data_IF_454210745668
#
_entry.id   IF_454210745668
#
_cell.length_a   1.000
_cell.length_b   1.000
_cell.length_c   1.000
_cell.angle_alpha   90.00
_cell.angle_beta   90.00
_cell.angle_gamma   90.00
#
_symmetry.space_group_name_H-M   'P 1'
#
loop_
_entity.id
_entity.type
_entity.pdbx_description
1 polymer ?
#
# COMPACT_ATOMS: atom_id res chain seq x y z
N UNK A 1 -14.58 27.83 11.51
CA UNK A 1 -14.56 26.90 12.22
C UNK A 1 -14.88 25.36 11.56
N UNK A 2 -13.48 24.42 12.06
CA UNK A 2 -13.43 23.46 11.78
C UNK A 2 -14.52 22.58 11.95
N UNK A 3 -15.17 21.81 11.34
CA UNK A 3 -16.69 21.44 11.45
C UNK A 3 -16.70 19.42 12.40
N UNK A 4 -17.43 19.67 13.52
CA UNK A 4 -17.45 18.61 14.30
C UNK A 4 -17.41 17.32 13.49
N UNK A 5 -17.85 16.75 12.62
CA UNK A 5 -17.13 15.98 11.56
C UNK A 5 -15.81 16.09 11.43
N UNK A 6 -15.44 16.86 10.95
CA UNK A 6 -13.76 17.06 10.52
C UNK A 6 -13.01 16.51 11.85
N UNK A 7 -13.02 17.02 12.70
CA UNK A 7 -12.73 17.04 14.06
C UNK A 7 -12.55 15.69 14.96
N UNK A 8 -14.04 14.55 14.67
CA UNK A 8 -13.96 13.12 14.43
C UNK A 8 -13.84 12.26 14.08
N UNK A 9 -13.55 12.99 12.89
CA UNK A 9 -12.66 11.69 11.85
C UNK A 9 -11.23 12.22 11.75
N UNK A 10 -10.30 13.01 12.39
CA UNK A 10 -9.37 13.23 12.60
C UNK A 10 -9.10 12.64 13.78
N UNK A 11 -9.36 12.65 15.19
CA UNK A 11 -9.46 12.12 16.03
C UNK A 11 -9.33 10.66 15.98
N UNK A 12 -9.88 10.07 14.87
CA UNK A 12 -10.34 8.67 15.01
C UNK A 12 -8.97 8.29 14.24
N UNK A 13 -8.95 8.99 12.83
CA UNK A 13 -7.69 8.97 12.70
C UNK A 13 -6.19 8.99 13.14
N UNK A 14 -6.03 9.96 13.86
CA UNK A 14 -5.12 9.55 14.68
C UNK A 14 -4.92 9.03 15.82
N UNK A 15 -6.21 8.23 16.60
CA UNK A 15 -6.08 6.72 17.61
C UNK A 15 -5.91 5.69 16.50
N UNK A 16 -6.03 5.35 15.31
CA UNK A 16 -5.74 4.10 14.35
C UNK A 16 -4.47 4.61 14.30
N UNK A 17 -3.34 5.38 14.08
CA UNK A 17 -2.42 6.12 13.93
C UNK A 17 -1.48 5.35 14.70
N UNK A 18 -1.80 5.63 16.22
CA UNK A 18 -1.32 5.42 17.16
C UNK A 18 -1.10 3.84 18.04
N UNK A 19 -2.20 3.61 17.66
CA UNK A 19 -2.46 1.99 17.62
C UNK A 19 -1.39 1.41 17.03
N UNK A 20 -1.01 1.58 15.83
CA UNK A 20 -0.56 0.67 14.85
C UNK A 20 0.51 1.23 15.07
N UNK A 21 1.37 2.57 15.39
CA UNK A 21 2.41 2.87 16.03
C UNK A 21 3.30 1.83 16.99
N UNK A 22 2.26 2.04 18.08
CA UNK A 22 2.51 1.28 18.92
C UNK A 22 2.92 -0.52 19.06
N UNK A 23 1.89 -0.81 18.07
CA UNK A 23 2.28 -2.40 18.01
C UNK A 23 3.01 -2.37 16.82
N UNK A 24 3.79 -1.85 15.98
CA UNK A 24 4.89 -1.30 14.91
C UNK A 24 5.90 -1.68 16.00
N UNK A 25 5.87 -0.69 17.18
CA UNK A 25 7.04 -0.19 18.35
C UNK A 25 7.98 1.07 16.96
N UNK A 26 7.07 1.65 16.45
CA UNK A 26 7.28 2.83 15.83
C UNK A 26 7.81 4.35 16.06
N UNK A 27 8.73 5.06 15.80
CA UNK A 27 9.10 6.20 16.28
C UNK A 27 8.96 7.26 14.60
N UNK A 28 7.10 7.38 14.44
CA UNK A 28 7.07 8.42 13.61
C UNK A 28 7.35 9.86 13.41
N UNK A 29 8.11 10.22 12.46
CA UNK A 29 8.36 11.69 12.50
C UNK A 29 7.57 13.00 12.24
N UNK A 30 6.11 12.86 11.93
CA UNK A 30 5.56 13.38 11.58
C UNK A 30 3.80 13.10 11.69
N UNK A 31 2.80 13.55 11.99
CA UNK A 31 1.80 13.05 11.10
C UNK A 31 0.93 13.84 9.95
N UNK A 32 0.04 12.97 9.17
CA UNK A 32 -0.80 13.47 8.66
C UNK A 32 -2.02 14.43 8.60
N UNK A 33 -1.98 15.08 7.64
CA UNK A 33 -3.45 16.48 7.70
C UNK A 33 -4.11 15.32 7.21
N UNK A 34 -5.51 15.31 8.17
CA UNK A 34 -6.80 15.09 7.79
C UNK A 34 -7.38 16.24 7.18
N UNK A 35 -8.58 15.61 6.38
CA UNK A 35 -9.75 16.49 5.49
C UNK A 35 -10.66 15.48 5.03
N UNK A 36 -11.84 15.83 6.09
CA UNK A 36 -13.33 15.43 5.83
C UNK A 36 -13.26 16.20 4.78
N UNK A 37 -13.92 15.34 2.82
CA UNK A 37 -14.33 15.35 1.55
C UNK A 37 -15.53 15.17 1.55
N UNK A 38 -16.20 16.49 2.19
CA UNK A 38 -17.72 16.20 1.87
C UNK A 38 -17.89 16.89 0.69
N UNK A 39 -19.37 16.97 0.17
CA UNK A 39 -19.85 17.36 -1.41
C UNK A 39 -19.49 19.15 -1.78
N UNK A 40 -18.88 20.02 -0.52
CA UNK A 40 -18.49 21.17 -0.96
C UNK A 40 -17.13 20.89 -0.57
N UNK A 41 -16.60 20.00 -0.12
CA UNK A 41 -15.18 20.17 0.15
C UNK A 41 -14.01 20.97 -1.21
N UNK A 42 -13.61 22.01 -1.09
CA UNK A 42 -12.47 22.05 -1.53
C UNK A 42 -11.21 22.50 -1.52
N UNK A 43 -10.15 21.65 -2.01
CA UNK A 43 -8.75 21.64 -1.92
C UNK A 43 -8.00 22.77 -1.99
N UNK A 44 -8.30 23.73 -2.97
CA UNK A 44 -8.07 25.15 -2.71
C UNK A 44 -7.99 26.10 -1.06
N UNK A 45 -9.24 25.60 -0.99
CA UNK A 45 -9.63 26.31 0.19
C UNK A 45 -8.27 26.20 1.69
N UNK A 46 -8.09 24.79 1.34
CA UNK A 46 -6.91 24.37 2.12
C UNK A 46 -5.18 24.24 1.50
N UNK A 47 -5.03 25.14 0.63
CA UNK A 47 -3.88 25.65 0.22
C UNK A 47 -3.25 24.49 -0.49
N UNK A 48 -4.16 23.56 -1.03
CA UNK A 48 -3.59 22.12 -1.74
C UNK A 48 -3.60 22.35 -3.48
N UNK A 49 -2.70 22.72 -4.34
CA UNK A 49 -2.96 22.96 -5.91
C UNK A 49 -3.35 21.80 -6.44
N UNK A 50 -4.37 20.89 -6.24
CA UNK A 50 -4.67 19.68 -6.84
C UNK A 50 -6.41 19.97 -7.09
N UNK A 51 -6.47 19.11 -8.25
CA UNK A 51 -8.21 18.93 -8.51
C UNK A 51 -8.25 17.81 -8.61
N UNK A 52 -8.88 17.12 -7.27
CA UNK A 52 -9.29 15.86 -6.76
C UNK A 52 -10.69 15.81 -7.82
N UNK A 53 -10.56 14.32 -8.28
CA UNK A 53 -11.42 13.85 -9.15
C UNK A 53 -12.43 12.72 -8.23
N UNK A 54 -13.28 13.12 -7.89
CA UNK A 54 -14.17 12.45 -6.76
C UNK A 54 -15.09 11.26 -7.29
N UNK A 55 -14.75 10.41 -6.83
CA UNK A 55 -15.08 9.00 -6.83
C UNK A 55 -15.26 8.66 -5.77
N UNK A 56 -14.63 9.60 -4.71
CA UNK A 56 -14.11 9.28 -2.86
C UNK A 56 -16.03 9.22 -2.55
N UNK A 57 -17.17 8.93 -2.29
CA UNK A 57 -18.01 8.65 -2.02
C UNK A 57 -18.16 7.23 -1.31
N UNK A 58 -17.41 7.38 -0.08
CA UNK A 58 -17.20 6.21 0.98
C UNK A 58 -15.88 5.80 0.86
N UNK A 59 -14.79 6.45 0.96
CA UNK A 59 -13.42 6.00 0.61
C UNK A 59 -12.90 7.31 1.49
N UNK A 60 -11.33 6.56 1.81
CA UNK A 60 -10.41 7.70 2.19
C UNK A 60 -9.11 7.30 0.84
N UNK A 61 -8.27 8.08 1.14
CA UNK A 61 -7.06 8.24 -0.04
C UNK A 61 -6.44 8.90 0.78
N UNK A 62 -4.66 8.47 1.15
CA UNK A 62 -3.27 9.31 1.62
C UNK A 62 -3.13 9.92 -0.14
N UNK A 63 -2.73 10.94 0.47
CA UNK A 63 -2.06 11.68 -0.73
C UNK A 63 -0.73 12.09 -0.71
N UNK A 64 0.03 11.32 -0.64
CA UNK A 64 2.27 11.03 -0.46
C UNK A 64 2.65 12.35 -1.05
N UNK A 65 2.63 13.32 -1.93
CA UNK A 65 3.03 14.38 -2.04
C UNK A 65 3.13 15.42 -1.22
N UNK A 66 1.51 15.63 -0.51
CA UNK A 66 1.21 16.69 0.74
C UNK A 66 1.38 16.19 2.20
N UNK A 67 1.45 15.18 2.31
CA UNK A 67 1.42 13.80 3.77
C UNK A 67 0.11 14.42 4.34
N UNK A 68 -1.13 14.10 2.91
CA UNK A 68 -2.44 14.70 3.40
C UNK A 68 -3.13 12.93 3.36
N UNK A 69 -4.45 12.73 4.40
CA UNK A 69 -5.14 11.83 4.04
C UNK A 69 -6.58 12.56 3.83
N UNK A 70 -7.37 12.24 2.95
CA UNK A 70 -8.59 12.46 2.47
C UNK A 70 -9.26 11.52 2.38
N UNK A 71 -10.69 11.58 3.57
CA UNK A 71 -11.64 10.88 3.44
C UNK A 71 -13.20 11.19 3.82
N UNK A 72 -14.07 11.04 3.17
CA UNK A 72 -15.34 10.76 3.69
C UNK A 72 -15.70 9.70 3.79
N UNK A 73 -15.28 8.73 4.76
CA UNK A 73 -15.72 7.35 5.48
C UNK A 73 -15.38 8.07 6.93
N UNK A 74 -16.10 6.62 7.66
CA UNK A 74 -15.89 6.95 9.13
C UNK A 74 -15.42 4.97 9.61
N UNK A 75 -15.53 4.59 8.22
CA UNK A 75 -15.06 3.12 8.24
C UNK A 75 -13.62 3.39 8.71
N UNK A 76 -13.17 2.39 9.91
CA UNK A 76 -11.98 2.08 10.60
C UNK A 76 -11.04 1.25 9.95
N UNK A 77 -11.63 0.37 8.98
CA UNK A 77 -10.89 -0.69 7.89
C UNK A 77 -10.41 0.53 6.95
N UNK A 78 -10.72 1.06 6.58
CA UNK A 78 -10.34 2.31 5.59
C UNK A 78 -9.57 2.91 5.62
N UNK A 79 -9.94 3.71 6.84
CA UNK A 79 -9.29 4.39 7.52
C UNK A 79 -7.87 4.05 8.14
N UNK A 80 -7.40 2.65 8.48
CA UNK A 80 -6.57 1.78 9.34
C UNK A 80 -5.50 1.42 8.08
N UNK A 81 -5.91 1.31 6.33
CA UNK A 81 -5.24 1.40 5.15
C UNK A 81 -4.73 2.01 4.91
N UNK A 82 -5.00 3.69 4.67
CA UNK A 82 -4.67 4.86 4.39
C UNK A 82 -3.64 5.14 5.77
N UNK A 83 -3.79 5.13 6.74
CA UNK A 83 -2.84 5.03 7.94
C UNK A 83 -1.17 4.14 7.83
N UNK A 84 -1.90 2.85 7.07
CA UNK A 84 -0.78 2.05 6.52
C UNK A 84 0.00 2.18 5.72
N UNK A 85 -1.11 3.18 4.91
CA UNK A 85 -0.17 3.64 3.34
C UNK A 85 0.89 4.84 3.84
N UNK A 86 0.14 5.81 4.82
CA UNK A 86 0.89 7.58 5.06
C UNK A 86 2.38 6.52 6.55
N UNK A 87 2.13 5.30 7.23
CA UNK A 87 3.57 4.92 8.05
C UNK A 87 4.15 4.26 6.84
N UNK A 88 4.06 3.54 6.17
CA UNK A 88 4.87 2.84 4.79
C UNK A 88 5.46 4.35 4.26
N UNK A 89 4.84 5.13 4.01
CA UNK A 89 5.49 6.42 3.54
C UNK A 89 6.68 7.31 4.11
N UNK A 90 6.34 7.15 5.38
CA UNK A 90 7.61 7.82 6.20
C UNK A 90 9.21 6.72 6.61
N UNK A 91 8.76 6.22 6.12
CA UNK A 91 9.83 5.00 5.99
C UNK A 91 10.41 4.53 4.76
N UNK A 92 9.47 4.52 3.04
CA UNK A 92 10.06 4.90 1.91
C UNK A 92 11.24 6.32 2.03
N UNK A 93 12.51 6.07 1.09
CA UNK A 93 13.49 6.99 1.09
C UNK A 93 12.88 8.13 0.15
N UNK A 94 12.80 8.91 0.37
CA UNK A 94 12.14 10.42 -0.55
C UNK A 94 13.25 10.60 -1.89
N UNK A 95 14.17 9.56 -2.45
CA UNK A 95 14.70 9.28 -3.56
C UNK A 95 13.71 9.35 -4.66
N UNK A 96 13.43 10.26 -5.48
CA UNK A 96 12.84 10.12 -6.75
C UNK A 96 13.63 9.39 -7.77
N UNK A 97 13.47 8.35 -7.44
CA UNK A 97 12.88 7.30 -8.35
C UNK A 97 11.98 7.63 -9.39
N UNK A 98 12.12 7.95 -10.49
CA UNK A 98 11.05 8.93 -11.27
C UNK A 98 10.40 7.77 -10.90
N UNK A 99 9.45 7.85 -11.16
CA UNK A 99 8.06 6.45 -11.34
C UNK A 99 7.99 6.61 -12.47
N UNK A 100 8.32 5.59 -12.99
CA UNK A 100 8.12 5.36 -14.69
C UNK A 100 6.62 4.68 -14.46
N UNK A 101 5.52 5.45 -14.90
CA UNK A 101 4.17 4.74 -15.19
C UNK A 101 4.35 3.32 -15.67
N UNK A 102 3.72 1.86 -14.99
CA UNK A 102 3.64 0.77 -15.97
C UNK A 102 5.12 0.04 -15.40
N UNK A 103 5.72 0.65 -15.24
CA UNK A 103 6.84 -0.30 -14.98
C UNK A 103 7.09 -0.65 -14.19
N UNK A 104 8.07 -2.47 -13.52
CA UNK A 104 7.66 -3.18 -12.46
C UNK A 104 8.31 -2.42 -11.41
N UNK A 105 9.28 -1.71 -11.44
CA UNK A 105 9.23 -0.92 -9.79
C UNK A 105 8.19 0.16 -9.34
N UNK A 106 7.52 0.22 -10.53
CA UNK A 106 6.45 1.05 -10.30
C UNK A 106 5.41 0.16 -10.01
N UNK A 107 4.64 -0.92 -10.30
CA UNK A 107 3.60 -2.00 -10.13
C UNK A 107 4.37 -2.55 -8.38
N UNK A 108 5.32 -3.02 -8.66
CA UNK A 108 5.84 -3.53 -7.53
C UNK A 108 5.48 -3.06 -5.97
N UNK A 109 6.21 -1.26 -6.55
CA UNK A 109 6.10 -0.56 -5.24
C UNK A 109 4.63 -0.35 -5.15
N UNK A 110 3.23 -0.01 -6.12
CA UNK A 110 1.73 -0.16 -5.75
C UNK A 110 1.71 -1.62 -4.67
N UNK A 111 2.06 -2.67 -5.26
CA UNK A 111 2.08 -3.30 -4.61
C UNK A 111 2.21 -4.02 -3.37
N UNK A 112 3.37 -4.06 -3.06
CA UNK A 112 3.57 -3.88 -1.77
C UNK A 112 3.13 -2.35 -0.31
N UNK A 113 2.99 -1.39 -0.92
CA UNK A 113 1.80 -0.88 -0.46
C UNK A 113 0.85 -0.73 -0.25
N UNK A 114 0.08 -1.39 -1.49
CA UNK A 114 -1.56 -1.90 -0.58
C UNK A 114 -1.26 -3.15 0.03
N UNK A 115 -0.12 -4.05 0.03
CA UNK A 115 -0.35 -5.27 0.78
C UNK A 115 -0.39 -4.65 2.45
N UNK A 116 0.54 -3.64 2.72
CA UNK A 116 0.86 -3.16 4.08
C UNK A 116 -0.52 -2.32 4.45
N UNK A 117 -0.60 -1.74 3.52
CA UNK A 117 -2.26 -1.05 3.76
C UNK A 117 -3.13 -1.79 4.08
N UNK A 118 -3.48 -3.01 3.51
CA UNK A 118 -4.92 -4.11 3.80
C UNK A 118 -3.96 -4.88 5.08
N UNK A 119 -2.83 -4.86 5.16
CA UNK A 119 -2.55 -5.67 6.60
C UNK A 119 -2.54 -5.07 7.76
N UNK A 120 -2.38 -3.73 7.66
CA UNK A 120 -2.91 -2.69 8.54
C UNK A 120 -4.22 -2.56 9.03
N UNK A 121 -5.21 -2.30 7.95
CA UNK A 121 -6.26 -2.46 7.99
C UNK A 121 -7.22 -3.48 8.82
N UNK A 122 -6.55 -5.03 8.86
CA UNK A 122 -7.30 -6.31 9.02
C UNK A 122 -6.58 -6.03 10.40
N UNK A 123 -5.24 -5.55 10.92
CA UNK A 123 -5.03 -5.26 12.66
C UNK A 123 -6.50 -4.20 13.49
N UNK A 124 -6.53 -3.31 12.46
CA UNK A 124 -8.10 -2.48 13.08
C UNK A 124 -9.29 -3.05 12.72
N UNK A 125 -9.72 -3.93 11.83
CA UNK A 125 -10.68 -4.29 11.44
C UNK A 125 -10.29 -5.60 10.85
N UNK A 126 -10.44 -6.67 11.74
CA UNK A 126 -10.41 -7.92 11.74
C UNK A 126 -11.14 -8.49 10.77
N UNK A 127 -12.39 -8.46 10.59
CA UNK A 127 -13.70 -8.52 9.91
C UNK A 127 -13.62 -8.50 8.46
N UNK A 128 -12.81 -7.18 8.01
CA UNK A 128 -12.55 -6.97 7.01
C UNK A 128 -11.83 -7.95 5.50
N UNK A 129 -12.70 -7.89 4.72
CA UNK A 129 -12.48 -9.35 3.86
C UNK A 129 -11.83 -8.74 2.24
N UNK A 130 -11.01 -8.77 1.39
CA UNK A 130 -10.70 -9.02 0.53
C UNK A 130 -11.88 -8.54 -0.64
N UNK A 131 -12.11 -7.60 -1.78
CA UNK A 131 -13.43 -7.75 -2.49
C UNK A 131 -12.31 -8.71 -3.78
N UNK A 132 -11.17 -9.57 -3.74
CA UNK A 132 -10.66 -10.13 -4.81
C UNK A 132 -10.78 -11.19 -4.42
N UNK A 133 -11.63 -12.59 -5.58
CA UNK A 133 -12.06 -13.63 -4.84
C UNK A 133 -10.29 -14.44 -5.70
N UNK A 134 -9.89 -13.56 -6.38
CA UNK A 134 -9.28 -15.04 -7.60
C UNK A 134 -7.94 -14.31 -7.80
N UNK A 135 -6.89 -14.97 -7.76
CA UNK A 135 -5.32 -14.59 -8.56
C UNK A 135 -5.66 -14.39 -9.49
N UNK A 136 -5.76 -13.47 -10.24
CA UNK A 136 -5.34 -13.49 -11.88
C UNK A 136 -4.58 -13.13 -12.90
N UNK A 137 -3.19 -13.31 -11.84
CA UNK A 137 -1.75 -12.09 -12.42
C UNK A 137 -0.54 -13.61 -12.71
N UNK A 138 -0.43 -14.80 -11.83
CA UNK A 138 1.06 -14.85 -11.48
C UNK A 138 1.05 -16.25 -12.21
N UNK A 139 0.25 -16.52 -13.21
CA UNK A 139 0.49 -17.98 -14.17
C UNK A 139 1.72 -17.27 -15.24
N UNK A 140 2.25 -16.19 -15.17
CA UNK A 140 3.50 -16.20 -15.84
C UNK A 140 4.57 -16.90 -15.99
N UNK A 141 5.59 -17.33 -16.84
CA UNK A 141 6.84 -18.20 -16.66
C UNK A 141 7.99 -16.68 -16.33
N UNK A 142 8.05 -16.05 -17.35
CA UNK A 142 9.12 -15.17 -17.72
C UNK A 142 8.48 -13.37 -17.27
N UNK A 143 9.72 -12.36 -16.60
CA UNK A 143 9.50 -11.20 -16.74
C UNK A 143 8.97 -10.36 -18.19
N UNK A 144 9.20 -10.59 -18.94
CA UNK A 144 8.89 -10.04 -20.22
C UNK A 144 7.19 -10.34 -20.45
N UNK A 145 6.83 -11.57 -19.99
CA UNK A 145 5.58 -11.85 -20.08
C UNK A 145 4.75 -11.42 -18.89
N UNK A 146 5.09 -10.76 -17.75
CA UNK A 146 4.40 -9.94 -16.51
C UNK A 146 4.29 -8.70 -17.20
N UNK A 147 5.46 -8.06 -17.49
CA UNK A 147 5.67 -6.64 -18.23
C UNK A 147 4.22 -6.57 -19.69
N UNK A 148 4.48 -7.22 -20.36
CA UNK A 148 3.18 -7.71 -21.32
C UNK A 148 1.88 -7.08 -20.94
N UNK A 149 1.59 -7.83 -19.59
CA UNK A 149 0.45 -8.16 -19.43
C UNK A 149 0.24 -7.23 -18.18
N UNK A 150 1.33 -6.28 -17.83
CA UNK A 150 1.05 -4.96 -17.22
C UNK A 150 0.86 -4.09 -17.62
N UNK A 151 1.18 -4.18 -18.89
CA UNK A 151 0.98 -3.28 -20.32
C UNK A 151 -0.74 -3.71 -20.56
N UNK A 152 -0.80 -4.59 -20.96
CA UNK A 152 -2.11 -5.00 -21.49
C UNK A 152 -3.25 -4.66 -20.27
N UNK A 153 -2.89 -5.10 -18.95
CA UNK A 153 -4.12 -4.33 -17.90
C UNK A 153 -4.28 -2.84 -18.46
N UNK A 154 -3.32 -2.14 -18.08
CA UNK A 154 -3.16 -0.78 -18.34
C UNK A 154 -3.70 -0.12 -19.42
N UNK A 155 -3.87 -0.98 -20.64
CA UNK A 155 -4.54 -0.47 -21.53
C UNK A 155 -6.06 -0.46 -21.66
N UNK A 156 -6.26 -1.38 -20.65
CA UNK A 156 -7.66 -1.92 -20.15
C UNK A 156 -8.36 -1.06 -19.43
N UNK A 157 -7.19 -0.02 -18.40
CA UNK A 157 -7.91 0.74 -17.25
C UNK A 157 -8.12 0.08 -16.09
N UNK A 158 -7.63 -1.42 -16.08
CA UNK A 158 -7.60 -2.04 -14.76
C UNK A 158 -6.01 -2.04 -13.51
N UNK A 159 -5.35 -1.18 -14.15
CA UNK A 159 -4.26 -1.36 -13.77
C UNK A 159 -4.12 -0.81 -11.92
N UNK A 160 -4.98 -0.32 -11.96
CA UNK A 160 -5.29 0.32 -9.84
C UNK A 160 -5.64 -1.44 -9.39
N UNK A 161 -6.98 -1.62 -10.22
CA UNK A 161 -7.41 -3.26 -9.26
C UNK A 161 -6.68 -4.13 -9.39
N UNK A 162 -6.01 -3.85 -10.41
CA UNK A 162 -4.50 -5.31 -10.60
C UNK A 162 -3.55 -4.78 -9.58
N UNK A 163 -3.43 -3.90 -8.94
CA UNK A 163 -2.22 -3.44 -8.00
C UNK A 163 -2.90 -4.19 -7.00
N UNK A 164 -4.18 -3.50 -6.39
CA UNK A 164 -5.47 -3.95 -5.04
C UNK A 164 -5.27 -5.31 -4.97
N UNK A 165 -5.62 -5.70 -6.01
CA UNK A 165 -5.48 -7.52 -6.03
C UNK A 165 -4.57 -8.28 -5.23
N UNK A 166 -3.18 -7.87 -5.94
CA UNK A 166 -2.31 -8.58 -5.68
C UNK A 166 -1.75 -8.17 -4.16
N UNK A 167 -1.48 -6.35 -3.73
CA UNK A 167 -1.46 -5.94 -2.52
C UNK A 167 -2.32 -7.00 -1.51
N UNK A 168 -3.84 -6.93 -1.63
CA UNK A 168 -4.50 -7.12 -0.70
C UNK A 168 -4.53 -8.61 -0.47
N UNK A 169 -4.12 -9.35 -1.50
CA UNK A 169 -3.97 -11.36 -1.25
C UNK A 169 -2.89 -11.35 -0.57
N UNK A 170 -1.64 -10.25 -0.53
CA UNK A 170 -0.43 -10.35 -0.23
C UNK A 170 -1.20 -10.15 1.84
N UNK A 171 -1.55 -8.87 1.76
CA UNK A 171 -1.84 -8.81 3.13
C UNK A 171 -2.30 -9.50 3.84
N UNK A 172 -3.69 -10.16 3.25
CA UNK A 172 -4.24 -11.13 3.46
C UNK A 172 -3.67 -12.28 4.28
N UNK A 173 -2.60 -12.53 3.44
CA UNK A 173 -1.83 -13.74 3.92
C UNK A 173 -0.99 -13.41 5.02
N UNK A 174 -0.50 -12.42 5.16
CA UNK A 174 0.25 -11.77 5.98
C UNK A 174 -0.37 -11.68 7.54
N UNK A 175 -1.58 -11.58 7.32
CA UNK A 175 -1.89 -11.26 8.58
C UNK A 175 -2.75 -12.55 9.24
N UNK A 176 -2.89 -13.61 8.29
CA UNK A 176 -3.34 -14.80 8.48
C UNK A 176 -2.13 -15.61 9.55
N UNK A 177 -1.20 -15.04 8.52
CA UNK A 177 0.17 -15.76 9.10
C UNK A 177 0.66 -15.09 10.56
N UNK A 178 0.01 -13.92 10.30
CA UNK A 178 0.41 -13.42 12.26
C UNK A 178 -0.36 -13.89 13.32
N UNK A 179 -2.17 -14.19 12.95
CA UNK A 179 -2.73 -14.89 13.80
C UNK A 179 -2.23 -16.26 14.13
N UNK A 180 -1.81 -16.94 12.87
CA UNK A 180 -1.29 -18.09 13.67
C UNK A 180 0.17 -18.59 14.51
N UNK A 181 0.97 -17.40 14.33
CA UNK A 181 2.10 -17.08 15.02
C UNK A 181 3.30 -17.59 14.23
N UNK A 182 2.98 -17.74 12.28
CA UNK A 182 4.11 -18.45 11.41
C UNK A 182 4.74 -16.86 11.05
N UNK A 183 4.28 -15.54 11.57
CA UNK A 183 4.88 -15.14 11.32
C UNK A 183 4.84 -13.47 12.33
N UNK A 184 6.01 -13.12 12.82
CA UNK A 184 5.71 -12.21 14.25
C UNK A 184 5.58 -10.53 13.47
N UNK A 185 5.08 -9.66 14.55
CA UNK A 185 5.17 -8.38 14.02
C UNK A 185 6.25 -7.82 13.40
N UNK A 186 7.35 -8.76 13.67
CA UNK A 186 8.96 -7.78 12.92
C UNK A 186 9.10 -8.04 11.91
N UNK A 187 8.92 -9.09 11.16
CA UNK A 187 8.57 -9.56 9.86
C UNK A 187 8.27 -8.51 9.27
N UNK A 188 7.19 -7.82 9.69
CA UNK A 188 5.99 -6.90 8.54
C UNK A 188 6.78 -5.86 9.26
N UNK A 189 7.26 -5.68 10.19
CA UNK A 189 8.08 -3.73 10.31
C UNK A 189 9.08 -3.99 9.40
N UNK A 190 9.97 -5.50 9.21
CA UNK A 190 10.92 -5.10 7.78
C UNK A 190 10.54 -4.54 6.57
N UNK A 191 9.42 -5.50 6.30
CA UNK A 191 9.02 -4.91 4.75
C UNK A 191 9.09 -3.63 5.11
N UNK A 192 8.02 -3.05 5.98
CA UNK A 192 7.32 -1.81 6.16
C UNK A 192 8.27 -0.61 6.05
N UNK A 193 9.60 -0.75 6.78
CA UNK A 193 10.86 -0.61 6.87
C UNK A 193 11.47 -0.11 5.71
N UNK A 194 11.37 -1.07 4.90
CA UNK A 194 12.15 -1.39 3.83
C UNK A 194 12.84 -0.56 2.64
N UNK A 195 13.84 0.18 2.83
CA UNK A 195 14.45 1.09 1.80
C UNK A 195 14.26 0.40 0.62
N UNK A 196 13.14 0.59 -0.49
CA UNK A 196 13.30 -0.12 -1.69
C UNK A 196 14.37 1.11 -2.64
N UNK A 197 15.39 1.23 -3.12
CA UNK A 197 15.96 2.05 -3.61
C UNK A 197 16.85 1.47 -4.99
N UNK A 198 17.07 0.29 -5.17
CA UNK A 198 17.40 -0.52 -6.50
C UNK A 198 16.23 -0.32 -7.54
N UNK A 199 16.93 -0.40 -8.60
CA UNK A 199 16.02 -0.58 -9.95
C UNK A 199 15.35 -2.06 -9.68
N UNK A 200 13.78 -1.87 -10.31
CA UNK A 200 13.13 -3.29 -9.36
C UNK A 200 13.17 -3.94 -8.53
N UNK A 201 14.02 -3.15 -7.41
CA UNK A 201 13.57 -3.88 -6.28
C UNK A 201 12.45 -3.74 -5.51
N UNK A 202 11.33 -2.35 -5.32
CA UNK A 202 10.44 -3.25 -5.08
C UNK A 202 9.27 -4.65 -5.99
N UNK A 203 9.79 -4.71 -6.76
CA UNK A 203 9.40 -5.44 -7.96
C UNK A 203 9.95 -7.06 -7.43
N UNK A 204 10.88 -6.62 -6.87
CA UNK A 204 11.74 -8.71 -6.34
C UNK A 204 10.99 -8.44 -4.93
N UNK A 205 11.25 -7.11 -4.02
CA UNK A 205 10.39 -7.69 -3.13
C UNK A 205 8.50 -7.71 -2.78
N UNK A 206 7.66 -7.32 -3.84
CA UNK A 206 6.80 -8.26 -4.55
C UNK A 206 6.57 -9.50 -4.65
N UNK A 207 7.73 -9.84 -5.51
CA UNK A 207 7.89 -11.34 -5.82
C UNK A 207 8.15 -12.23 -4.69
N UNK A 208 9.01 -11.55 -3.59
CA UNK A 208 9.66 -12.46 -2.40
C UNK A 208 8.11 -12.30 -1.62
N UNK A 209 7.65 -11.20 -1.32
CA UNK A 209 6.37 -11.59 -0.30
C UNK A 209 5.45 -12.40 -0.75
N UNK A 210 5.38 -12.41 -2.08
CA UNK A 210 3.85 -13.44 -3.13
C UNK A 210 4.25 -14.55 -2.81
N UNK A 211 5.68 -15.29 -2.91
CA UNK A 211 6.78 -16.74 -2.78
C UNK A 211 6.47 -16.56 -1.58
N UNK A 212 6.73 -16.09 -0.06
CA UNK A 212 6.61 -16.26 1.16
C UNK A 212 5.41 -17.33 1.65
N UNK A 213 3.99 -15.69 1.07
CA UNK A 213 2.89 -15.79 2.11
C UNK A 213 1.78 -16.39 0.96
N UNK A 214 1.19 -16.26 0.14
CA UNK A 214 0.61 -16.85 -0.93
C UNK A 214 1.15 -17.88 -2.07
N UNK A 215 2.32 -18.32 -1.66
CA UNK A 215 3.10 -19.25 -2.79
C UNK A 215 2.24 -19.39 -4.02
N UNK A 216 3.63 -20.46 -5.30
CA UNK A 216 3.46 -19.86 -6.27
C UNK A 216 4.87 -19.88 -6.66
N UNK A 217 4.66 -21.08 -7.83
CA UNK A 217 6.41 -21.31 -8.59
C UNK A 217 6.66 -20.89 -9.64
N UNK A 218 6.83 -19.05 -9.23
CA UNK A 218 7.53 -18.22 -9.57
C UNK A 218 8.90 -18.15 -9.47
N UNK A 219 9.71 -18.19 -10.39
CA UNK A 219 11.30 -18.62 -10.17
C UNK A 219 11.74 -18.73 -9.56
N UNK A 220 11.63 -20.27 -9.05
CA UNK A 220 12.25 -21.16 -8.99
C UNK A 220 13.56 -21.70 -8.55
N UNK A 221 14.30 -20.99 -9.85
CA UNK A 221 15.55 -21.28 -10.21
C UNK A 221 16.83 -20.16 -10.51
N UNK A 222 16.36 -18.87 -11.44
CA UNK A 222 17.39 -17.68 -11.75
C UNK A 222 17.63 -16.33 -11.21
N UNK A 223 16.40 -16.07 -10.39
CA UNK A 223 16.32 -14.75 -9.90
C UNK A 223 17.65 -14.50 -8.92
N UNK A 224 17.62 -15.48 -7.87
CA UNK A 224 18.97 -15.16 -6.79
C UNK A 224 19.98 -15.05 -7.50
N UNK A 225 20.37 -15.80 -8.76
CA UNK A 225 21.68 -15.66 -9.35
C UNK A 225 22.08 -14.40 -9.88
N UNK A 226 21.10 -13.26 -10.10
CA UNK A 226 21.29 -12.07 -10.39
C UNK A 226 21.35 -10.88 -9.64
N UNK A 227 21.42 -10.86 -8.57
CA UNK A 227 22.00 -10.11 -7.01
C UNK A 227 23.57 -10.21 -7.18
N UNK A 228 23.81 -10.84 -7.77
CA UNK A 228 25.58 -10.91 -8.28
C UNK A 228 26.01 -10.14 -9.04
N UNK A 229 25.19 -9.75 -10.22
CA UNK A 229 25.45 -9.15 -11.21
C UNK A 229 25.05 -7.54 -11.56
N UNK A 230 24.49 -6.67 -10.28
CA UNK A 230 24.35 -5.56 -10.01
C UNK A 230 25.38 -5.05 -9.40
N UNK A 231 26.36 -5.65 -9.00
CA UNK A 231 27.50 -5.39 -7.88
C UNK A 231 29.01 -4.84 -9.07
N UNK A 232 28.90 -5.06 -10.11
CA UNK A 232 29.46 -5.15 -11.21
C UNK A 232 29.27 -3.87 -12.01
#
# INVERSE_FOLDING_TARGET
MTSLLQKKLEEKTYEILFELEDEFDLDLKSLPEVYYVGRNFNPYEVGLPIRLDFSLKKTALFFPKYNVIFTATKDEGVLGEEVGHFIHHQFLHKRHIKEVPLSLEHFGMGVVREAIGFFCSKLIDPKRRSQYKKDNFLFKKSLEGVLRHIRYIAIMGEYEHLIHQQGYLIGEKMYQGYLSGGIDIGDVKEVLQKPLKGKNEAFYEFIKLRQRFVGGKFFKQNLIKKKNLSKT
#
